data_IF_613636992130
#
_entry.id   IF_613636992130
#
_cell.length_a   1.000
_cell.length_b   1.000
_cell.length_c   1.000
_cell.angle_alpha   90.00
_cell.angle_beta   90.00
_cell.angle_gamma   90.00
#
_symmetry.space_group_name_H-M   'P 1'
#
loop_
_entity.id
_entity.type
_entity.pdbx_description
1 polymer ?
#
# COMPACT_ATOMS: atom_id res chain seq x y z
N UNK A 1 0.56 -22.60 62.98
CA UNK A 1 0.56 -22.66 61.44
C UNK A 1 0.60 -21.15 60.49
N UNK A 2 1.63 -20.92 60.26
CA UNK A 2 1.70 -20.36 59.71
C UNK A 2 2.31 -20.15 58.03
N UNK A 3 0.78 -19.92 57.44
CA UNK A 3 1.08 -20.09 55.76
C UNK A 3 1.87 -18.98 55.09
N UNK A 4 3.03 -19.83 54.73
CA UNK A 4 4.09 -18.47 53.94
C UNK A 4 3.63 -17.86 53.25
N UNK A 5 2.87 -16.59 52.97
CA UNK A 5 2.80 -16.00 51.95
C UNK A 5 4.12 -15.71 50.58
N UNK A 6 4.45 -16.37 49.76
CA UNK A 6 5.38 -16.24 49.25
C UNK A 6 4.87 -14.87 47.86
N UNK A 7 5.99 -13.74 48.38
CA UNK A 7 5.77 -12.83 48.02
C UNK A 7 6.28 -12.76 46.51
N UNK A 8 5.34 -12.30 45.35
CA UNK A 8 5.23 -12.35 43.89
C UNK A 8 6.71 -11.80 43.74
N UNK A 9 7.68 -12.48 43.12
CA UNK A 9 8.98 -12.48 42.36
C UNK A 9 9.05 -10.99 41.68
N UNK A 10 10.15 -10.31 41.75
CA UNK A 10 10.33 -8.95 41.52
C UNK A 10 10.28 -8.98 39.82
N UNK A 11 8.93 -8.27 39.02
CA UNK A 11 9.25 -8.31 38.05
C UNK A 11 10.63 -7.01 37.36
N UNK A 12 11.52 -7.82 36.96
CA UNK A 12 12.51 -7.25 36.58
C UNK A 12 11.82 -6.08 35.19
N UNK A 13 11.08 -4.99 35.12
CA UNK A 13 10.68 -4.15 34.03
C UNK A 13 11.76 -3.94 33.37
N UNK A 14 12.53 -4.85 31.90
CA UNK A 14 12.88 -3.77 31.13
C UNK A 14 12.30 -3.29 30.10
N UNK A 15 12.62 -1.81 30.30
CA UNK A 15 11.81 -0.59 29.74
C UNK A 15 11.71 -0.59 28.52
N UNK A 16 11.55 -1.88 28.08
CA UNK A 16 10.97 -2.21 26.62
C UNK A 16 9.44 -3.38 26.47
N UNK A 17 8.98 -3.04 27.17
CA UNK A 17 7.78 -4.12 26.64
C UNK A 17 7.53 -4.94 26.03
N UNK A 18 7.82 -6.10 25.64
CA UNK A 18 7.46 -6.23 24.20
C UNK A 18 5.99 -6.93 24.03
N UNK A 19 5.53 -7.17 23.30
CA UNK A 19 3.78 -7.47 23.19
C UNK A 19 4.05 -9.14 23.91
N UNK A 20 3.05 -9.56 24.48
CA UNK A 20 2.10 -10.71 24.73
C UNK A 20 2.67 -11.78 23.53
N UNK A 21 3.31 -12.86 23.38
CA UNK A 21 3.94 -13.56 22.19
C UNK A 21 2.84 -13.77 21.40
N UNK A 22 1.52 -14.02 21.90
CA UNK A 22 0.12 -14.86 21.21
C UNK A 22 -0.50 -13.42 20.52
N UNK A 23 -0.53 -12.41 21.89
CA UNK A 23 -0.78 -11.26 20.48
C UNK A 23 0.09 -10.83 19.75
N UNK A 24 0.90 -10.58 19.41
CA UNK A 24 1.69 -10.33 18.60
C UNK A 24 2.12 -10.81 17.24
N UNK A 25 1.70 -12.36 17.48
CA UNK A 25 1.16 -13.28 16.76
C UNK A 25 -0.08 -13.00 15.77
N UNK A 26 -1.18 -13.07 16.36
CA UNK A 26 -2.56 -12.62 16.24
C UNK A 26 -2.37 -11.26 15.40
N UNK A 27 -1.49 -10.16 15.50
CA UNK A 27 -1.71 -8.99 15.07
C UNK A 27 -0.80 -9.07 14.14
N UNK A 28 0.49 -9.73 13.79
CA UNK A 28 0.75 -10.18 12.70
C UNK A 28 0.29 -10.88 11.03
N UNK A 29 -0.55 -11.81 12.03
CA UNK A 29 -1.60 -12.55 11.17
C UNK A 29 -2.57 -11.41 10.36
N UNK A 30 -2.93 -10.83 11.31
CA UNK A 30 -4.31 -9.99 10.88
C UNK A 30 -4.02 -8.63 9.81
N UNK A 31 -2.60 -8.23 9.88
CA UNK A 31 -1.79 -7.22 9.24
C UNK A 31 -1.35 -7.55 7.78
N UNK A 32 -0.74 -9.01 8.29
CA UNK A 32 -0.61 -9.70 6.70
C UNK A 32 -1.71 -9.91 5.81
N UNK A 33 -2.68 -10.33 6.22
CA UNK A 33 -3.75 -10.33 5.54
C UNK A 33 -4.82 -9.18 5.11
N UNK A 34 -4.59 -8.27 6.14
CA UNK A 34 -5.04 -6.97 5.91
C UNK A 34 -4.66 -6.20 4.52
N UNK A 35 -3.38 -6.39 4.73
CA UNK A 35 -2.26 -5.70 3.23
C UNK A 35 -2.45 -6.34 2.23
N UNK A 36 -2.94 -7.90 2.27
CA UNK A 36 -2.72 -9.13 1.01
C UNK A 36 -4.23 -8.30 0.65
N UNK A 37 -5.05 -8.40 1.43
CA UNK A 37 -6.84 -7.64 0.57
C UNK A 37 -6.78 -6.26 0.06
N UNK A 38 -6.01 -5.60 0.67
CA UNK A 38 -5.82 -4.02 0.61
C UNK A 38 -4.94 -3.78 -0.94
N UNK A 39 -4.07 -4.72 -1.26
CA UNK A 39 -3.10 -4.94 -2.16
C UNK A 39 -3.96 -5.16 -3.38
N UNK A 40 -4.68 -6.48 -2.74
CA UNK A 40 -5.59 -7.26 -4.20
C UNK A 40 -6.70 -5.88 -4.80
N UNK A 41 -7.49 -5.66 -3.82
CA UNK A 41 -8.47 -4.61 -4.37
C UNK A 41 -8.14 -3.62 -5.10
N UNK A 42 -6.86 -3.05 -4.41
CA UNK A 42 -5.88 -1.32 -5.01
C UNK A 42 -6.23 -2.15 -6.80
N UNK A 43 -4.64 -3.00 -6.82
CA UNK A 43 -4.74 -3.79 -8.01
C UNK A 43 -5.60 -4.34 -9.07
N UNK A 44 -6.83 -4.72 -8.25
CA UNK A 44 -7.86 -5.25 -9.37
C UNK A 44 -8.90 -4.15 -9.74
N UNK A 45 -8.94 -3.00 -9.00
CA UNK A 45 -9.23 -1.91 -9.48
C UNK A 45 -9.03 -1.20 -10.36
N UNK A 46 -7.44 -0.72 -10.35
CA UNK A 46 -6.47 -0.35 -11.11
C UNK A 46 -7.09 -1.37 -12.66
N UNK A 47 -6.58 -2.39 -12.76
CA UNK A 47 -6.63 -3.65 -13.30
C UNK A 47 -7.93 -3.52 -14.45
N UNK A 48 -8.74 -3.93 -14.12
CA UNK A 48 -10.36 -3.54 -14.19
C UNK A 48 -10.98 -2.25 -14.86
N UNK A 49 -10.02 -0.65 -14.58
CA UNK A 49 -10.03 0.49 -15.52
C UNK A 49 -8.97 0.02 -16.73
N UNK A 50 -7.83 -0.32 -16.74
CA UNK A 50 -7.54 -0.76 -17.74
C UNK A 50 -8.30 -1.95 -18.94
N UNK A 51 -8.43 -2.51 -18.37
CA UNK A 51 -9.41 -3.83 -19.18
C UNK A 51 -10.44 -3.07 -19.79
N UNK A 52 -11.20 -2.46 -18.76
CA UNK A 52 -12.47 -1.59 -19.16
C UNK A 52 -11.96 0.30 -20.68
N UNK A 53 -10.94 -0.01 -20.57
CA UNK A 53 -10.52 1.18 -21.31
C UNK A 53 -10.99 2.60 -20.95
N UNK A 54 -10.80 2.69 -19.75
CA UNK A 54 -10.99 3.96 -19.44
C UNK A 54 -10.50 5.30 -20.00
N UNK A 55 -11.15 6.09 -20.76
CA UNK A 55 -11.05 7.00 -21.56
C UNK A 55 -9.67 7.58 -21.15
N UNK A 56 -9.92 8.39 -19.84
CA UNK A 56 -9.15 9.52 -19.25
C UNK A 56 -7.76 8.77 -19.00
N UNK A 57 -7.77 7.72 -19.69
CA UNK A 57 -5.94 6.98 -19.49
C UNK A 57 -4.89 7.18 -20.32
N UNK A 58 -6.10 7.23 -22.01
CA UNK A 58 -5.37 6.98 -22.88
C UNK A 58 -4.15 8.22 -22.75
N UNK A 59 -4.73 9.40 -22.21
CA UNK A 59 -3.57 10.37 -21.91
C UNK A 59 -2.14 10.00 -21.53
N UNK A 60 -2.32 8.83 -20.45
CA UNK A 60 -1.01 8.77 -19.58
C UNK A 60 -0.24 7.69 -20.36
N UNK A 61 -0.81 6.91 -21.48
CA UNK A 61 0.17 6.44 -22.48
C UNK A 61 1.03 7.49 -23.38
N UNK A 62 -0.22 8.45 -23.57
CA UNK A 62 0.46 9.34 -24.24
C UNK A 62 1.62 10.24 -24.14
N UNK A 63 1.93 10.50 -22.67
CA UNK A 63 2.91 10.75 -21.88
C UNK A 63 4.39 9.65 -22.78
N UNK A 64 3.85 8.56 -22.81
CA UNK A 64 5.20 7.78 -23.61
C UNK A 64 5.23 7.89 -25.40
N UNK A 65 4.80 8.74 -25.55
CA UNK A 65 4.67 8.84 -27.71
C UNK A 65 3.62 7.66 -28.37
N UNK A 66 2.55 6.78 -27.19
CA UNK A 66 1.65 6.05 -27.89
C UNK A 66 0.46 7.13 -28.50
N UNK A 67 -0.01 6.57 -29.45
CA UNK A 67 -1.16 6.91 -30.13
C UNK A 67 -2.50 6.21 -29.19
N UNK A 68 -3.34 7.16 -29.81
CA UNK A 68 -4.82 6.38 -29.06
C UNK A 68 -5.04 4.61 -29.87
N UNK A 69 -5.29 4.41 -30.96
CA UNK A 69 -5.02 3.02 -31.37
C UNK A 69 -4.28 1.87 -30.38
N UNK A 70 -2.66 2.66 -30.17
CA UNK A 70 -1.43 1.77 -29.56
C UNK A 70 -1.99 1.82 -27.93
N UNK A 71 -3.02 2.79 -27.42
CA UNK A 71 -3.05 3.19 -25.95
C UNK A 71 -4.43 1.90 -25.80
N UNK A 72 -5.04 2.05 -26.60
CA UNK A 72 -6.30 1.25 -26.47
C UNK A 72 -5.88 -0.16 -26.59
N UNK A 73 -4.46 -0.46 -27.06
CA UNK A 73 -4.19 -1.89 -27.22
C UNK A 73 -3.37 -2.22 -25.74
N UNK A 74 -2.52 -1.38 -25.59
CA UNK A 74 -1.79 -1.40 -24.38
C UNK A 74 -2.55 -1.18 -22.84
N UNK A 75 -3.48 -0.56 -22.60
CA UNK A 75 -4.29 -0.51 -21.67
C UNK A 75 -4.63 -1.94 -21.17
N UNK A 76 -5.37 -2.71 -21.68
CA UNK A 76 -6.02 -4.28 -21.22
C UNK A 76 -4.71 -4.99 -20.88
N UNK A 77 -3.49 -5.07 -21.50
CA UNK A 77 -2.30 -5.70 -21.40
C UNK A 77 -1.72 -5.34 -19.91
N UNK A 78 -1.51 -3.46 -19.83
CA UNK A 78 -1.49 -2.82 -18.53
C UNK A 78 -2.51 -3.66 -17.40
N UNK A 79 -3.64 -3.38 -17.77
CA UNK A 79 -4.44 -4.18 -16.61
C UNK A 79 -4.42 -5.57 -16.42
N UNK A 80 -4.09 -6.26 -16.97
CA UNK A 80 -3.93 -7.60 -17.10
C UNK A 80 -2.94 -8.06 -16.07
N UNK A 81 -1.47 -7.12 -16.16
CA UNK A 81 -0.58 -7.55 -15.25
C UNK A 81 -0.88 -7.06 -13.56
N UNK A 82 -1.81 -5.62 -13.86
CA UNK A 82 -1.89 -4.93 -12.55
C UNK A 82 -3.03 -6.48 -12.11
N UNK A 83 -3.99 -6.97 -12.42
CA UNK A 83 -4.86 -8.24 -12.09
C UNK A 83 -3.90 -9.42 -11.65
N UNK A 84 -2.96 -9.75 -12.62
CA UNK A 84 -2.12 -10.84 -11.92
C UNK A 84 -1.09 -10.81 -10.91
N UNK A 85 -0.31 -9.22 -10.77
CA UNK A 85 0.29 -8.35 -9.11
C UNK A 85 -0.78 -8.78 -8.04
N UNK A 86 -1.93 -8.17 -8.45
CA UNK A 86 -3.24 -8.40 -7.32
C UNK A 86 -3.28 -9.96 -6.79
N UNK A 87 -3.38 -11.01 -7.90
CA UNK A 87 -3.38 -12.27 -7.32
C UNK A 87 -2.24 -12.61 -6.63
N UNK A 88 -1.51 -12.66 -6.86
CA UNK A 88 -0.03 -12.92 -6.77
C UNK A 88 -0.07 -12.41 -5.12
N UNK A 89 0.07 -11.21 -4.61
CA UNK A 89 -0.07 -10.59 -3.81
C UNK A 89 -0.95 -11.13 -2.40
N UNK A 90 -2.25 -11.92 -3.20
CA UNK A 90 -2.98 -12.10 -2.43
C UNK A 90 -3.18 -13.74 -2.05
N UNK A 91 -2.33 -14.12 -3.10
CA UNK A 91 -2.25 -15.74 -2.75
C UNK A 91 -0.57 -16.22 -2.19
N UNK A 92 0.27 -15.86 -3.29
CA UNK A 92 1.34 -15.56 -2.37
C UNK A 92 2.76 -14.56 -2.61
N UNK A 93 2.35 -13.56 -1.61
CA UNK A 93 3.10 -12.33 -1.48
C UNK A 93 4.46 -12.18 -1.78
N UNK A 94 5.41 -11.82 -2.65
CA UNK A 94 6.52 -11.30 -2.60
C UNK A 94 6.71 -10.33 -2.27
N UNK A 95 8.38 -9.98 -2.28
CA UNK A 95 8.70 -8.42 -1.94
C UNK A 95 9.11 -8.07 -2.98
N UNK A 96 9.78 -8.75 -4.23
CA UNK A 96 9.87 -7.98 -5.16
C UNK A 96 8.52 -7.64 -5.96
N UNK A 97 7.52 -8.44 -5.55
CA UNK A 97 6.24 -8.09 -6.34
C UNK A 97 5.71 -6.66 -5.71
N UNK A 98 5.76 -6.62 -4.09
CA UNK A 98 5.32 -5.49 -3.27
C UNK A 98 6.44 -4.21 -3.51
N UNK A 99 7.58 -4.20 -3.95
CA UNK A 99 8.20 -3.20 -4.59
C UNK A 99 7.89 -2.32 -6.21
N UNK A 100 7.31 -3.61 -6.87
CA UNK A 100 6.72 -3.51 -8.12
C UNK A 100 6.01 -2.45 -7.89
N UNK A 101 4.92 -2.68 -7.33
CA UNK A 101 3.55 -2.59 -6.86
C UNK A 101 3.50 -1.14 -6.49
N UNK A 102 4.87 -0.59 -5.24
CA UNK A 102 4.51 0.55 -4.69
C UNK A 102 5.50 1.63 -5.75
N UNK A 103 6.12 1.19 -6.52
CA UNK A 103 6.74 1.46 -8.00
C UNK A 103 6.21 2.22 -8.80
N UNK A 104 5.35 1.17 -9.45
CA UNK A 104 4.24 1.09 -10.24
C UNK A 104 3.15 1.97 -9.92
N UNK A 105 2.56 1.76 -8.61
CA UNK A 105 2.01 2.84 -8.07
C UNK A 105 2.02 4.55 -8.06
N UNK A 106 3.35 4.56 -7.53
CA UNK A 106 3.84 6.45 -7.53
C UNK A 106 4.05 6.95 -8.81
N UNK A 107 4.35 5.88 -9.94
CA UNK A 107 4.84 6.10 -11.12
C UNK A 107 3.76 6.47 -11.88
N UNK A 108 2.75 5.45 -11.89
CA UNK A 108 1.30 6.16 -12.02
C UNK A 108 0.68 7.28 -11.81
N UNK A 109 0.69 7.30 -10.32
CA UNK A 109 0.09 8.74 -9.93
C UNK A 109 0.63 9.84 -10.34
N UNK A 110 2.34 9.69 -11.00
CA UNK A 110 2.74 10.88 -11.13
C UNK A 110 2.55 11.07 -12.45
N UNK A 111 2.15 10.19 -13.00
CA UNK A 111 1.74 10.01 -14.96
C UNK A 111 0.51 11.29 -14.92
N UNK A 112 -0.57 11.64 -13.35
CA UNK A 112 -1.51 12.43 -13.94
C UNK A 112 -0.93 14.01 -13.78
N UNK A 113 0.29 14.68 -13.44
CA UNK A 113 0.72 15.89 -13.17
C UNK A 113 1.40 15.98 -14.51
N UNK A 114 2.05 14.74 -15.48
CA UNK A 114 2.78 14.73 -16.18
C UNK A 114 1.96 14.95 -17.66
N UNK A 115 0.62 14.56 -17.63
CA UNK A 115 -0.32 14.42 -18.34
C UNK A 115 -1.03 15.54 -18.56
N UNK A 116 -1.14 16.66 -17.82
CA UNK A 116 -1.85 18.15 -17.42
C UNK A 116 -2.54 18.20 -16.50
N UNK A 117 -2.74 17.09 -15.56
CA UNK A 117 -3.64 16.98 -14.10
C UNK A 117 -2.92 18.23 -13.40
N UNK A 118 -3.31 18.03 -11.90
CA UNK A 118 -3.15 18.43 -10.87
C UNK A 118 -2.11 18.16 -9.85
N UNK A 119 -0.71 18.29 -9.59
CA UNK A 119 0.00 18.08 -8.66
C UNK A 119 -0.52 17.33 -7.39
N UNK A 120 -1.95 17.66 -7.17
CA UNK A 120 -2.19 17.05 -5.46
C UNK A 120 -2.96 15.62 -5.83
N UNK A 121 -2.96 15.28 -7.10
CA UNK A 121 -3.32 14.11 -7.73
C UNK A 121 -2.03 13.07 -7.25
N UNK A 122 -1.47 13.16 -7.58
CA UNK A 122 -0.04 12.19 -6.82
C UNK A 122 -0.34 11.90 -5.25
N UNK A 123 -0.65 13.12 -4.12
CA UNK A 123 -0.93 13.05 -2.54
C UNK A 123 -2.27 12.31 -2.20
N UNK A 124 -3.34 12.41 -3.36
CA UNK A 124 -4.81 12.06 -3.08
C UNK A 124 -4.30 10.66 -3.33
N UNK A 125 -3.58 10.25 -4.24
CA UNK A 125 -3.25 8.81 -4.55
C UNK A 125 -2.11 7.73 -3.40
N UNK A 126 -1.47 8.59 -2.67
CA UNK A 126 -0.66 8.15 -1.78
C UNK A 126 -1.13 6.83 -1.12
N UNK A 127 -2.31 6.16 -0.74
CA UNK A 127 -2.93 4.99 -0.86
C UNK A 127 -2.17 3.62 -1.73
N UNK A 128 -2.44 3.91 -3.37
CA UNK A 128 -1.98 3.14 -4.36
C UNK A 128 -0.83 2.71 -4.41
N UNK A 129 0.43 3.64 -3.47
CA UNK A 129 1.98 3.47 -3.53
C UNK A 129 1.92 2.77 -1.95
N UNK A 130 1.43 3.98 -1.18
CA UNK A 130 1.89 3.12 0.40
C UNK A 130 1.38 2.28 0.84
N UNK A 131 0.16 1.50 0.27
CA UNK A 131 -0.16 -0.18 0.90
C UNK A 131 0.76 -1.07 0.32
N UNK A 132 1.09 -0.90 -0.89
CA UNK A 132 2.32 -1.89 -1.02
C UNK A 132 3.30 -1.90 0.14
N UNK A 133 3.60 -0.45 0.14
CA UNK A 133 5.15 -0.26 0.52
C UNK A 133 5.06 -0.55 2.13
N UNK A 134 3.90 0.08 2.64
CA UNK A 134 3.27 -0.68 3.97
C UNK A 134 3.27 -2.23 4.73
N UNK A 135 2.94 -2.88 3.22
CA UNK A 135 2.72 -4.41 3.19
C UNK A 135 4.73 -5.06 3.16
N UNK A 136 5.26 -4.64 2.68
CA UNK A 136 6.28 -4.50 2.40
C UNK A 136 7.90 -4.09 3.72
N UNK A 137 7.02 -3.04 4.48
CA UNK A 137 7.78 -2.87 5.83
C UNK A 137 7.22 -3.72 6.65
N UNK A 138 5.83 -4.04 6.99
CA UNK A 138 5.98 -4.85 7.66
C UNK A 138 6.70 -6.62 7.72
N UNK A 139 6.76 -6.99 6.25
CA UNK A 139 7.44 -8.17 5.85
C UNK A 139 8.96 -8.09 6.11
N UNK A 140 9.84 -6.61 6.23
CA UNK A 140 10.59 -6.81 6.29
C UNK A 140 12.12 -7.06 5.29
N UNK A 141 13.38 -6.46 5.48
CA UNK A 141 14.15 -6.29 4.66
C UNK A 141 14.28 -8.04 4.13
N UNK A 142 15.00 -8.33 2.45
CA UNK A 142 15.39 -9.43 2.73
C UNK A 142 17.06 -9.72 2.94
N UNK A 143 17.47 -10.62 3.41
CA UNK A 143 18.96 -11.04 3.84
C UNK A 143 19.66 -11.66 2.71
N UNK A 144 18.74 -12.41 2.01
CA UNK A 144 19.75 -13.41 0.63
C UNK A 144 18.54 -12.54 -0.31
N UNK A 145 19.62 -13.19 -1.69
CA UNK A 145 18.85 -12.57 -2.90
C UNK A 145 17.60 -13.46 -3.23
N UNK A 146 17.59 -15.00 -2.52
CA UNK A 146 16.41 -15.52 -2.34
C UNK A 146 14.87 -15.21 -1.35
N UNK A 147 15.43 -14.83 -0.86
CA UNK A 147 13.94 -14.09 -0.18
C UNK A 147 13.33 -12.87 -0.87
N UNK A 148 13.89 -12.01 -2.03
CA UNK A 148 13.17 -11.54 -2.85
C UNK A 148 11.64 -12.30 -3.69
N UNK A 149 12.10 -13.80 -3.70
CA UNK A 149 11.33 -14.16 -4.52
C UNK A 149 10.38 -15.39 -3.56
N UNK A 150 10.85 -15.59 -2.25
CA UNK A 150 10.02 -16.20 -1.51
C UNK A 150 8.86 -15.71 -1.14
N UNK A 151 7.85 -17.10 -0.97
CA UNK A 151 6.65 -16.24 -0.16
C UNK A 151 7.30 -15.97 1.10
N UNK A 152 6.38 -14.36 1.18
CA UNK A 152 6.38 -13.92 2.32
C UNK A 152 5.65 -14.30 3.92
N UNK A 153 6.05 -14.96 4.33
CA UNK A 153 4.97 -15.36 5.76
C UNK A 153 4.47 -14.51 6.55
N UNK A 154 3.73 -14.51 7.38
CA UNK A 154 3.56 -13.77 8.44
C UNK A 154 4.45 -13.95 9.78
N UNK A 155 4.59 -12.94 10.67
CA UNK A 155 5.50 -13.39 11.17
C UNK A 155 5.08 -12.61 12.92
N UNK A 156 5.35 -13.04 14.55
CA UNK A 156 5.00 -12.31 15.46
C UNK A 156 5.46 -10.26 15.23
N UNK A 157 4.83 -9.44 15.06
CA UNK A 157 4.90 -8.11 15.11
C UNK A 157 5.67 -7.51 16.40
N UNK A 158 7.05 -6.56 16.14
CA UNK A 158 7.47 -6.40 17.32
C UNK A 158 7.03 -4.94 17.20
N UNK A 159 7.18 -4.35 18.74
CA UNK A 159 6.70 -2.10 18.77
C UNK A 159 7.65 -1.50 17.69
N UNK A 160 8.82 -2.01 17.61
CA UNK A 160 9.57 -1.23 16.64
C UNK A 160 9.02 -1.35 15.00
N UNK A 161 8.73 -2.34 14.46
CA UNK A 161 7.98 -2.96 13.46
C UNK A 161 6.38 -2.33 12.81
N UNK A 162 5.89 -2.17 14.51
CA UNK A 162 4.63 -1.61 14.61
C UNK A 162 4.60 0.27 14.47
N UNK A 163 5.45 0.94 15.55
CA UNK A 163 5.80 2.36 15.60
C UNK A 163 6.17 2.79 13.96
N UNK A 164 7.24 1.86 13.11
CA UNK A 164 7.20 2.76 11.79
C UNK A 164 6.52 2.08 10.90
N UNK A 165 5.50 1.30 10.98
CA UNK A 165 4.42 0.83 10.02
C UNK A 165 3.17 2.22 10.53
N UNK A 166 3.26 2.09 11.97
CA UNK A 166 2.21 3.55 11.87
C UNK A 166 2.54 5.09 11.98
N UNK A 167 3.73 5.34 11.61
CA UNK A 167 4.21 6.40 11.22
C UNK A 167 4.24 6.33 9.48
N UNK A 168 4.47 5.19 8.50
CA UNK A 168 3.63 5.36 7.66
C UNK A 168 2.70 5.76 7.14
N UNK A 169 2.12 4.73 7.94
CA UNK A 169 0.15 4.78 7.50
C UNK A 169 0.21 6.13 7.91
N UNK A 170 0.32 6.76 8.89
CA UNK A 170 -0.21 8.21 9.25
C UNK A 170 0.41 9.55 7.91
N UNK A 171 1.58 9.38 7.48
CA UNK A 171 2.17 9.52 6.41
C UNK A 171 1.07 9.39 5.22
N UNK A 172 0.73 8.53 4.90
CA UNK A 172 0.13 8.12 3.65
C UNK A 172 -1.16 9.05 3.93
N UNK A 173 -2.07 8.85 5.50
CA UNK A 173 -3.02 9.04 5.32
C UNK A 173 -3.06 10.78 5.47
N UNK A 174 -1.89 11.42 5.75
CA UNK A 174 -1.80 12.75 5.93
C UNK A 174 -1.53 13.40 4.38
N UNK A 175 -0.62 12.31 3.64
CA UNK A 175 -0.85 12.85 2.29
C UNK A 175 -2.21 13.05 1.17
N UNK A 176 -3.03 11.45 1.54
CA UNK A 176 -4.65 11.65 1.05
C UNK A 176 -5.08 13.19 1.17
N UNK A 177 -4.78 13.30 2.81
CA UNK A 177 -5.86 14.10 3.07
C UNK A 177 -5.58 15.70 2.79
N UNK A 178 -4.41 15.35 2.13
CA UNK A 178 -3.41 16.87 1.86
C UNK A 178 -4.06 16.99 0.43
N UNK A 179 -3.89 15.68 -0.11
CA UNK A 179 -4.32 15.51 -1.76
C UNK A 179 -5.46 16.24 -1.78
N UNK A 180 -6.86 15.43 -1.40
CA UNK A 180 -7.91 15.55 -1.31
C UNK A 180 -8.63 17.06 -0.86
N UNK A 181 -8.12 17.73 -0.02
CA UNK A 181 -8.56 18.92 0.71
C UNK A 181 -7.96 20.05 -0.14
N UNK A 182 -6.93 19.83 -1.24
CA UNK A 182 -6.33 20.98 -1.77
C UNK A 182 -6.89 21.07 -3.38
N UNK A 183 -7.65 19.81 -3.66
CA UNK A 183 -9.14 20.04 -4.18
C UNK A 183 -10.26 20.94 -4.31
N UNK A 184 -10.35 21.00 -3.00
CA UNK A 184 -11.47 22.01 -2.44
C UNK A 184 -11.00 23.24 -2.16
N UNK A 185 -9.87 23.30 -1.16
CA UNK A 185 -8.93 24.47 -1.16
C UNK A 185 -8.61 25.86 -2.25
N UNK A 186 -8.00 24.78 -3.34
CA UNK A 186 -7.26 25.34 -4.05
C UNK A 186 -7.61 25.15 -5.50
N UNK A 187 -8.18 23.87 -6.11
CA UNK A 187 -8.54 24.02 -7.30
C UNK A 187 -10.28 24.38 -7.58
N UNK A 188 -10.94 24.71 -6.76
CA UNK A 188 -12.41 24.86 -6.85
C UNK A 188 -12.89 23.58 -7.98
N UNK A 189 -12.47 22.59 -7.85
CA UNK A 189 -13.32 21.42 -8.62
C UNK A 189 -14.55 21.86 -9.06
N UNK A 190 -14.95 21.99 -10.32
CA UNK A 190 -16.72 22.26 -10.94
C UNK A 190 -17.19 21.34 -10.27
N UNK A 191 -16.78 19.71 -10.18
CA UNK A 191 -17.53 18.61 -9.77
C UNK A 191 -18.18 19.01 -8.78
N UNK A 192 -17.21 19.54 -7.67
CA UNK A 192 -17.90 19.55 -6.23
C UNK A 192 -18.87 21.23 -6.31
N UNK A 193 -18.67 21.87 -6.83
CA UNK A 193 -20.12 22.91 -6.92
C UNK A 193 -20.97 22.76 -7.65
N UNK A 194 -20.53 21.64 -8.39
CA UNK A 194 -22.20 20.55 -9.06
C UNK A 194 -23.16 20.22 -8.36
N UNK A 195 -22.94 19.67 -7.05
CA UNK A 195 -23.66 18.68 -6.27
C UNK A 195 -24.59 19.87 -5.19
N UNK A 196 -24.80 20.80 -5.35
CA UNK A 196 -25.82 21.71 -4.77
C UNK A 196 -26.24 22.85 -5.76
#
# INVERSE_FOLDING_TARGET
>A
MAEIIAAPAPVTHSLAGDLPSDSAARLGIALHWLFRLGVLMEFVGHGAAGISLKEGWVRYFQVFGLDRPAALTAMPIVGAIDISLAILGFVSPRRWALVWCAFWGLMTASLRPISGESVWEVLDRAGNYGGPLAFLLLSGLPHTARDWTDPIRWRPVTRATLKRLSVLLQWVTALVLIGHGAYGALLQKRQLLDQY
#
